data_IF_348894370077
#
_entry.id   IF_348894370077
#
_cell.length_a   1.000
_cell.length_b   1.000
_cell.length_c   1.000
_cell.angle_alpha   90.00
_cell.angle_beta   90.00
_cell.angle_gamma   90.00
#
_symmetry.space_group_name_H-M   'P 1'
#
loop_
_entity.id
_entity.type
_entity.pdbx_description
1 polymer ?
#
# COMPACT_ATOMS: atom_id res chain seq x y z
N UNK A 1 25.60 -31.08 -10.65
CA UNK A 1 24.78 -30.43 -9.57
C UNK A 1 25.18 -29.26 -8.23
N UNK A 2 26.78 -28.68 -8.15
CA UNK A 2 27.49 -28.37 -7.24
C UNK A 2 26.77 -26.63 -7.66
N UNK A 3 27.34 -26.48 -9.08
CA UNK A 3 26.98 -25.21 -9.83
C UNK A 3 25.22 -24.78 -9.99
N UNK A 4 24.41 -26.00 -9.89
CA UNK A 4 22.85 -25.87 -10.12
C UNK A 4 22.51 -25.44 -8.48
N UNK A 5 22.84 -25.79 -7.42
CA UNK A 5 22.84 -25.94 -6.04
C UNK A 5 22.85 -24.45 -5.98
N UNK A 6 24.10 -23.81 -6.29
CA UNK A 6 24.40 -22.22 -6.00
C UNK A 6 23.52 -21.80 -6.58
N UNK A 7 23.11 -21.84 -7.78
CA UNK A 7 22.25 -21.04 -9.00
C UNK A 7 21.23 -20.92 -7.82
N UNK A 8 19.97 -22.22 -7.51
CA UNK A 8 19.26 -22.19 -7.00
C UNK A 8 19.11 -21.23 -5.68
N UNK A 9 20.06 -21.56 -4.80
CA UNK A 9 20.54 -20.51 -3.71
C UNK A 9 20.82 -18.93 -4.16
N UNK A 10 21.03 -19.06 -5.37
CA UNK A 10 21.03 -17.11 -5.57
C UNK A 10 19.68 -16.41 -6.16
N UNK A 11 19.01 -17.62 -6.64
CA UNK A 11 17.44 -17.30 -7.64
C UNK A 11 16.57 -17.00 -6.34
N UNK A 12 17.34 -17.93 -4.65
CA UNK A 12 15.59 -17.79 -3.75
C UNK A 12 16.09 -16.70 -2.95
N UNK A 13 17.47 -16.56 -2.65
CA UNK A 13 17.57 -14.80 -2.15
C UNK A 13 17.29 -13.70 -2.99
N UNK A 14 17.46 -13.84 -4.70
CA UNK A 14 16.96 -12.72 -4.84
C UNK A 14 15.08 -12.30 -4.53
N UNK A 15 14.76 -13.57 -4.81
CA UNK A 15 12.64 -13.73 -4.66
C UNK A 15 12.99 -13.28 -3.28
N UNK A 16 13.62 -13.22 -2.19
CA UNK A 16 13.02 -12.53 -0.66
C UNK A 16 13.68 -11.46 -0.65
N UNK A 17 14.86 -10.60 -1.57
CA UNK A 17 14.75 -9.35 -1.94
C UNK A 17 13.56 -8.64 -2.84
N UNK A 18 13.43 -9.48 -3.78
CA UNK A 18 11.99 -9.15 -4.52
C UNK A 18 11.05 -8.94 -3.96
N UNK A 19 10.48 -10.00 -2.69
CA UNK A 19 9.27 -9.62 -1.70
C UNK A 19 9.21 -8.80 -0.75
N UNK A 20 10.65 -8.34 -0.44
CA UNK A 20 11.25 -7.19 0.73
C UNK A 20 10.56 -5.77 0.11
N UNK A 21 11.34 -5.51 -1.52
CA UNK A 21 10.93 -4.74 -2.00
C UNK A 21 9.52 -4.20 -2.19
N UNK A 22 8.76 -5.74 -2.51
CA UNK A 22 6.93 -5.70 -2.97
C UNK A 22 6.28 -5.04 -1.45
N UNK A 23 7.08 -5.58 -0.77
CA UNK A 23 5.84 -5.24 0.48
C UNK A 23 6.19 -3.89 0.87
N UNK A 24 7.65 -2.90 0.72
CA UNK A 24 7.89 -1.75 0.96
C UNK A 24 7.21 -0.93 -0.06
N UNK A 25 6.92 -1.54 -1.60
CA UNK A 25 6.37 -0.79 -2.06
C UNK A 25 4.52 -0.83 -2.03
N UNK A 26 4.47 -1.87 -1.43
CA UNK A 26 3.01 -2.16 -1.31
C UNK A 26 2.35 -0.81 -0.09
N UNK A 27 3.41 -0.63 1.02
CA UNK A 27 2.61 0.04 2.25
C UNK A 27 3.05 1.31 1.37
N UNK A 28 4.18 1.89 0.59
CA UNK A 28 3.81 2.94 -0.17
C UNK A 28 2.72 3.45 -0.65
N UNK A 29 2.37 2.43 -1.40
CA UNK A 29 0.47 2.37 -2.55
C UNK A 29 0.12 2.76 -1.28
N UNK A 30 -0.50 2.30 -0.01
CA UNK A 30 -1.66 2.63 0.77
C UNK A 30 -1.46 3.73 1.68
N UNK A 31 -0.30 4.48 1.93
CA UNK A 31 0.16 5.85 1.74
C UNK A 31 0.01 6.76 1.06
N UNK A 32 -0.05 6.25 -0.48
CA UNK A 32 -0.62 7.42 -1.32
C UNK A 32 -1.93 7.64 -1.59
N UNK A 33 -2.68 6.40 -1.33
CA UNK A 33 -4.68 6.27 -1.48
C UNK A 33 -4.13 7.22 -0.31
N UNK A 34 -3.95 7.36 0.51
CA UNK A 34 -4.62 8.23 2.19
C UNK A 34 -4.42 9.63 1.86
N UNK A 35 -3.29 9.96 0.94
CA UNK A 35 -2.93 11.32 -0.09
C UNK A 35 -4.29 11.91 -0.89
N UNK A 36 -4.47 10.61 -1.93
CA UNK A 36 -5.67 11.14 -2.56
C UNK A 36 -6.62 10.78 -1.84
N UNK A 37 -7.42 10.71 -0.91
CA UNK A 37 -8.39 10.48 -0.42
C UNK A 37 -8.78 11.95 0.60
N UNK A 38 -7.42 12.22 1.63
CA UNK A 38 -7.26 13.70 1.69
C UNK A 38 -7.51 14.93 0.70
N UNK A 39 -6.90 14.58 -0.10
CA UNK A 39 -6.97 15.31 -1.27
C UNK A 39 -8.48 15.52 -2.15
N UNK A 40 -9.09 14.88 -2.06
CA UNK A 40 -10.48 14.31 -2.35
C UNK A 40 -11.42 15.20 -1.66
N UNK A 41 -11.31 14.80 0.06
CA UNK A 41 -12.08 15.90 0.93
C UNK A 41 -11.62 17.27 1.01
N UNK A 42 -10.17 17.61 0.86
CA UNK A 42 -9.75 18.91 0.93
C UNK A 42 -10.37 20.01 -0.32
N UNK A 43 -11.12 19.14 -1.56
CA UNK A 43 -11.73 19.39 -2.77
C UNK A 43 -12.84 19.66 -2.43
N UNK A 44 -13.72 19.09 -2.05
CA UNK A 44 -15.27 18.75 -1.69
C UNK A 44 -15.72 19.93 -0.56
N UNK A 45 -14.25 20.26 0.25
CA UNK A 45 -14.29 21.34 1.49
C UNK A 45 -14.17 22.58 0.83
N UNK A 46 -13.55 22.84 -0.11
CA UNK A 46 -13.19 23.93 -1.09
C UNK A 46 -14.08 24.34 -1.86
N UNK A 47 -15.41 23.32 -2.64
CA UNK A 47 -16.22 23.79 -3.02
C UNK A 47 -17.62 23.90 -2.76
N UNK A 48 -17.63 23.68 -1.76
CA UNK A 48 -18.40 23.84 0.11
C UNK A 48 -18.55 25.82 -0.06
N UNK A 49 -16.75 26.25 0.70
CA UNK A 49 -16.36 27.01 0.95
C UNK A 49 -16.97 28.09 0.05
N UNK A 50 -16.76 27.80 -1.22
CA UNK A 50 -17.23 28.51 -2.44
C UNK A 50 -18.68 28.98 -2.73
N UNK A 51 -19.53 27.68 -2.15
CA UNK A 51 -20.78 28.17 -2.28
C UNK A 51 -21.39 28.90 -1.55
N UNK A 52 -20.65 29.16 -0.26
CA UNK A 52 -20.69 29.69 0.91
C UNK A 52 -20.91 31.26 0.37
N UNK A 53 -19.48 31.47 0.08
CA UNK A 53 -18.83 32.58 -0.79
C UNK A 53 -19.69 33.19 -1.65
N UNK A 54 -20.28 32.13 -2.34
CA UNK A 54 -20.85 32.97 -3.60
C UNK A 54 -22.25 33.53 -2.95
N UNK A 55 -22.94 32.70 -1.84
CA UNK A 55 -24.28 33.14 -1.17
C UNK A 55 -23.88 34.66 -0.63
N UNK A 56 -22.65 34.87 0.06
CA UNK A 56 -22.71 35.86 0.70
C UNK A 56 -21.93 37.24 -0.40
N UNK A 57 -21.92 36.97 -1.57
CA UNK A 57 -21.27 37.95 -2.65
C UNK A 57 -22.58 38.70 -2.71
N UNK A 58 -23.49 37.31 -3.41
CA UNK A 58 -25.13 38.12 -3.76
C UNK A 58 -25.72 38.73 -2.63
N UNK A 59 -25.36 38.49 -1.23
CA UNK A 59 -26.18 39.36 0.04
C UNK A 59 -25.70 40.73 0.05
N UNK A 60 -24.30 40.75 -0.62
CA UNK A 60 -23.46 42.45 -0.13
C UNK A 60 -23.95 42.84 -1.29
N UNK A 61 -24.81 42.31 -3.16
CA UNK A 61 -25.24 42.95 -3.68
C UNK A 61 -26.46 43.54 -3.79
N UNK A 62 -27.44 42.51 -2.78
CA UNK A 62 -28.60 42.90 -2.38
C UNK A 62 -29.25 43.98 -1.44
N UNK A 63 -27.83 44.52 -1.03
CA UNK A 63 -28.18 45.89 0.52
C UNK A 63 -27.80 47.09 -0.08
N UNK A 64 -28.28 47.10 -1.23
CA UNK A 64 -28.65 48.70 -2.19
C UNK A 64 -29.87 48.96 -2.20
N UNK A 65 -30.66 48.16 -1.87
CA UNK A 65 -32.03 48.36 -2.07
C UNK A 65 -33.29 47.46 -1.50
N UNK A 66 -32.84 47.92 0.07
CA UNK A 66 -33.92 47.26 1.31
C UNK A 66 -34.13 47.39 2.57
N UNK A 67 -34.05 48.75 3.00
CA UNK A 67 -33.98 48.35 4.47
C UNK A 67 -35.28 47.30 5.23
N UNK A 68 -34.77 46.81 6.88
CA UNK A 68 -35.38 45.87 7.63
C UNK A 68 -35.07 44.62 7.06
N UNK A 69 -34.33 44.02 7.57
CA UNK A 69 -34.35 42.19 7.88
C UNK A 69 -33.20 42.08 9.08
N UNK A 70 -34.17 42.63 10.63
CA UNK A 70 -33.50 43.07 11.94
C UNK A 70 -33.96 41.80 12.17
N UNK A 71 -34.76 40.74 12.14
CA UNK A 71 -35.57 39.69 12.58
C UNK A 71 -34.93 38.34 11.71
N UNK A 72 -34.07 37.97 12.36
CA UNK A 72 -33.65 36.12 12.22
C UNK A 72 -32.15 35.94 12.64
N UNK A 73 -32.08 35.49 13.69
CA UNK A 73 -32.18 34.72 14.96
C UNK A 73 -30.54 33.97 14.28
N UNK A 74 -29.08 34.54 14.77
CA UNK A 74 -28.00 33.44 14.13
C UNK A 74 -27.60 32.01 14.23
N UNK A 75 -27.62 31.30 12.96
CA UNK A 75 -27.36 29.89 12.34
C UNK A 75 -26.31 29.43 13.56
N UNK A 76 -26.38 28.39 14.15
CA UNK A 76 -25.31 28.09 14.93
C UNK A 76 -23.99 27.64 14.19
N UNK A 77 -23.05 28.45 14.45
CA UNK A 77 -21.24 28.05 14.59
C UNK A 77 -21.22 26.31 14.04
N UNK A 78 -21.31 25.73 12.97
CA UNK A 78 -21.41 24.36 12.96
C UNK A 78 -19.55 24.41 12.93
N UNK A 79 -19.15 23.69 14.18
CA UNK A 79 -17.86 23.15 14.72
C UNK A 79 -17.27 22.39 13.88
N UNK A 80 -16.14 23.04 13.71
CA UNK A 80 -15.29 22.52 12.58
C UNK A 80 -14.95 20.66 12.59
N UNK A 81 -15.55 19.63 12.45
CA UNK A 81 -15.33 18.09 12.39
C UNK A 81 -13.81 17.70 11.75
N UNK A 82 -13.41 17.65 13.14
CA UNK A 82 -12.16 17.06 13.62
C UNK A 82 -11.84 16.52 12.91
N UNK A 83 -10.81 16.28 11.38
CA UNK A 83 -10.96 15.17 10.44
C UNK A 83 -10.38 13.77 11.16
N UNK A 84 -11.08 12.82 11.80
CA UNK A 84 -10.70 11.44 12.24
C UNK A 84 -9.33 11.33 11.02
N UNK A 85 -7.97 11.05 11.90
CA UNK A 85 -7.08 10.49 11.19
C UNK A 85 -7.47 9.04 10.25
N UNK A 86 -8.06 8.95 9.46
CA UNK A 86 -8.45 7.52 8.51
C UNK A 86 -6.76 7.47 8.17
N UNK A 87 -6.39 5.91 9.29
CA UNK A 87 -5.42 5.30 8.93
C UNK A 87 -6.07 4.89 7.43
N UNK A 88 -5.25 5.01 6.44
CA UNK A 88 -5.21 4.71 5.02
C UNK A 88 -5.48 2.92 5.39
N UNK A 89 -6.35 2.38 5.19
CA UNK A 89 -6.49 1.23 5.03
C UNK A 89 -6.24 0.38 3.34
N UNK A 90 -5.67 -0.44 3.57
CA UNK A 90 -5.25 -1.21 2.65
C UNK A 90 -6.55 -1.95 1.96
N UNK A 91 -6.42 -2.28 0.96
CA UNK A 91 -7.25 -3.23 0.02
C UNK A 91 -7.29 -4.30 1.09
N UNK A 92 -8.35 -5.52 1.38
CA UNK A 92 -8.08 -6.85 2.44
C UNK A 92 -7.24 -7.34 1.66
N UNK A 93 -7.14 -7.81 0.23
CA UNK A 93 -5.98 -8.93 -0.87
C UNK A 93 -4.67 -8.25 -0.65
N UNK A 94 -4.49 -6.54 -0.57
CA UNK A 94 -2.82 -6.48 -0.19
C UNK A 94 -2.26 -6.42 1.06
N UNK A 95 -3.07 -6.11 2.05
CA UNK A 95 -2.70 -6.33 3.59
C UNK A 95 -2.68 -8.03 3.82
N UNK A 96 -3.36 -8.83 3.55
CA UNK A 96 -2.96 -9.79 3.47
C UNK A 96 -1.80 -10.52 2.91
N UNK A 97 -1.41 -10.25 1.57
CA UNK A 97 -0.36 -10.15 0.92
C UNK A 97 0.84 -9.97 2.03
N UNK A 98 0.76 -8.59 1.96
CA UNK A 98 2.19 -8.03 2.90
C UNK A 98 2.25 -9.19 4.28
N UNK A 99 1.17 -9.52 5.02
CA UNK A 99 0.59 -10.04 6.08
C UNK A 99 1.75 -11.40 5.97
N UNK A 100 1.29 -11.55 4.90
CA UNK A 100 1.91 -13.16 4.95
C UNK A 100 3.16 -13.23 4.37
N UNK A 101 3.66 -12.23 3.80
CA UNK A 101 5.18 -12.13 3.55
C UNK A 101 6.00 -11.66 4.39
N UNK A 102 5.43 -10.44 5.21
CA UNK A 102 6.38 -10.32 6.83
C UNK A 102 6.51 -11.12 7.53
N UNK A 103 5.52 -12.22 7.35
CA UNK A 103 5.65 -13.30 9.06
C UNK A 103 6.64 -14.46 7.91
N UNK A 104 7.32 -14.65 6.68
CA UNK A 104 7.49 -15.33 6.47
C UNK A 104 9.31 -14.38 5.89
N UNK A 105 9.48 -13.21 6.02
CA UNK A 105 10.54 -12.51 6.38
C UNK A 105 10.96 -12.43 7.78
N UNK A 106 10.68 -12.85 8.67
CA UNK A 106 10.92 -12.76 9.95
C UNK A 106 11.74 -14.20 10.09
N UNK A 107 10.91 -15.48 9.46
CA UNK A 107 11.50 -16.70 9.65
C UNK A 107 12.78 -16.81 8.67
N UNK A 108 12.52 -16.23 7.65
CA UNK A 108 14.07 -16.10 6.89
C UNK A 108 14.93 -15.28 7.57
N UNK A 109 14.98 -14.33 8.38
CA UNK A 109 16.30 -13.24 9.10
C UNK A 109 15.99 -14.56 9.99
N UNK A 110 15.29 -15.49 10.71
CA UNK A 110 15.73 -15.94 11.34
C UNK A 110 16.62 -17.12 11.37
N UNK A 111 16.60 -17.85 10.05
CA UNK A 111 17.44 -18.96 9.18
C UNK A 111 18.31 -19.05 8.60
N UNK A 112 18.78 -17.74 8.10
CA UNK A 112 20.09 -17.21 7.42
C UNK A 112 21.41 -17.00 7.84
N UNK A 113 22.27 -17.81 7.63
CA UNK A 113 23.56 -18.32 8.22
C UNK A 113 24.31 -16.57 8.60
N UNK A 114 24.02 -15.73 6.91
CA UNK A 114 24.71 -13.97 7.27
C UNK A 114 24.18 -13.12 8.17
N UNK A 115 23.18 -13.44 8.82
CA UNK A 115 22.53 -13.01 9.49
C UNK A 115 22.88 -12.82 11.41
N UNK A 116 22.98 -14.43 11.48
CA UNK A 116 23.13 -15.45 12.46
C UNK A 116 24.52 -14.95 13.37
N UNK A 117 25.75 -13.97 12.75
CA UNK A 117 26.57 -13.68 13.45
C UNK A 117 26.29 -12.74 14.53
N UNK A 118 26.27 -13.40 15.40
CA UNK A 118 26.68 -12.98 16.66
C UNK A 118 26.16 -14.00 18.08
N UNK A 119 25.58 -15.07 17.89
CA UNK A 119 25.69 -15.85 19.13
C UNK A 119 25.06 -17.51 18.44
N UNK A 120 26.28 -18.35 18.15
CA UNK A 120 26.35 -19.85 18.95
C UNK A 120 27.55 -20.44 18.24
N UNK A 121 28.23 -20.62 19.01
CA UNK A 121 29.28 -21.91 19.19
C UNK A 121 28.73 -23.11 19.53
N UNK A 122 28.96 -23.88 17.96
CA UNK A 122 28.53 -25.56 18.26
C UNK A 122 27.23 -25.96 18.46
N UNK A 123 26.83 -26.40 17.31
CA UNK A 123 26.06 -28.06 17.46
C UNK A 123 25.44 -28.82 16.42
N UNK A 124 26.01 -29.56 15.93
CA UNK A 124 25.53 -30.59 14.70
C UNK A 124 24.60 -31.16 15.38
N UNK A 125 23.56 -31.90 14.93
CA UNK A 125 22.70 -32.12 15.75
C UNK A 125 22.49 -34.07 14.52
N UNK A 126 22.98 -35.33 14.85
CA UNK A 126 23.13 -36.18 13.96
C UNK A 126 21.13 -36.61 14.29
N UNK A 127 20.52 -36.07 12.92
CA UNK A 127 19.84 -36.65 12.75
C UNK A 127 18.84 -37.32 11.93
N UNK A 128 18.68 -39.05 12.75
CA UNK A 128 18.19 -39.81 11.97
C UNK A 128 17.51 -39.86 10.78
N UNK A 129 17.27 -39.96 9.49
CA UNK A 129 16.99 -40.00 8.33
C UNK A 129 16.33 -41.56 8.29
N UNK A 130 14.75 -41.38 8.45
CA UNK A 130 13.64 -42.66 8.37
C UNK A 130 13.81 -42.42 6.85
N UNK A 131 13.99 -43.96 6.42
CA UNK A 131 14.15 -44.24 4.81
C UNK A 131 12.77 -44.37 4.09
N UNK A 132 12.44 -43.08 3.58
CA UNK A 132 11.79 -43.44 2.51
C UNK A 132 12.39 -43.01 0.89
N UNK A 133 12.39 -44.07 0.19
CA UNK A 133 12.44 -44.33 -1.24
C UNK A 133 13.62 -44.19 -1.51
N UNK A 134 14.59 -45.13 -1.54
CA UNK A 134 15.96 -44.66 -2.28
C UNK A 134 15.96 -44.54 -3.51
N UNK A 135 15.41 -44.82 -4.76
CA UNK A 135 15.47 -44.50 -6.24
C UNK A 135 15.43 -43.03 -6.73
N UNK A 136 15.13 -42.55 -5.92
CA UNK A 136 15.11 -40.85 -7.05
C UNK A 136 16.59 -40.14 -6.52
N UNK A 137 16.97 -40.79 -5.57
CA UNK A 137 18.67 -39.55 -5.23
C UNK A 137 19.84 -40.61 -5.60
N UNK A 138 21.06 -40.06 -6.25
CA UNK A 138 22.09 -40.49 -6.39
C UNK A 138 22.46 -41.68 -5.31
N UNK A 139 23.18 -42.82 -5.36
CA UNK A 139 23.99 -43.38 -4.51
C UNK A 139 25.37 -42.30 -3.50
N UNK A 140 25.73 -41.48 -4.26
CA UNK A 140 26.51 -40.87 -3.42
C UNK A 140 26.34 -39.97 -3.00
N UNK A 141 26.83 -40.05 -1.38
CA UNK A 141 26.17 -38.73 -0.05
C UNK A 141 26.73 -37.54 -0.80
N UNK A 142 27.79 -37.36 -1.49
CA UNK A 142 28.04 -36.10 -1.57
C UNK A 142 27.32 -35.30 -2.61
N UNK A 143 26.68 -36.47 -3.76
CA UNK A 143 25.33 -35.77 -4.90
C UNK A 143 24.35 -35.95 -4.18
N UNK A 144 24.13 -36.59 -3.31
CA UNK A 144 22.41 -36.79 -2.47
C UNK A 144 22.46 -35.23 -2.04
N UNK A 145 23.65 -35.01 -1.19
CA UNK A 145 22.91 -33.41 -0.29
C UNK A 145 22.74 -32.52 -1.09
N UNK A 146 23.49 -32.30 -2.50
CA UNK A 146 23.24 -31.20 -3.59
C UNK A 146 22.10 -31.17 -4.30
N UNK A 147 21.31 -32.91 -4.51
CA UNK A 147 20.03 -32.51 -4.55
C UNK A 147 19.17 -32.14 -3.89
N UNK A 148 19.56 -33.12 -2.54
CA UNK A 148 18.10 -32.30 -2.01
C UNK A 148 18.46 -31.16 -1.23
N UNK A 149 19.50 -30.42 -1.36
CA UNK A 149 19.79 -29.08 -1.39
C UNK A 149 18.58 -28.20 -3.14
N UNK A 150 18.90 -28.62 -4.06
CA UNK A 150 18.47 -28.20 -5.09
C UNK A 150 17.03 -28.25 -4.78
N UNK A 151 16.37 -29.33 -4.41
CA UNK A 151 14.90 -29.53 -4.54
C UNK A 151 14.27 -28.67 -3.30
N UNK A 152 15.07 -28.65 -2.29
CA UNK A 152 14.58 -27.80 -0.84
C UNK A 152 14.52 -26.25 -1.32
N UNK A 153 15.60 -25.60 -2.29
CA UNK A 153 15.22 -24.51 -2.15
C UNK A 153 14.40 -24.15 -3.47
N UNK A 154 14.00 -25.38 -4.41
CA UNK A 154 13.01 -25.11 -5.51
C UNK A 154 11.25 -25.16 -4.95
N UNK A 155 11.44 -25.87 -3.85
CA UNK A 155 10.59 -25.98 -2.89
C UNK A 155 9.82 -24.23 -2.33
N UNK A 156 10.56 -23.98 -1.90
CA UNK A 156 10.73 -22.43 -1.19
C UNK A 156 11.01 -21.42 -2.37
N UNK A 157 11.30 -21.45 -3.78
CA UNK A 157 11.58 -20.46 -4.58
C UNK A 157 10.06 -20.78 -5.62
N UNK A 158 9.25 -22.00 -5.10
CA UNK A 158 7.99 -22.33 -5.76
C UNK A 158 7.09 -21.05 -4.67
N UNK A 159 7.45 -21.47 -3.27
CA UNK A 159 6.46 -20.90 -2.59
C UNK A 159 6.67 -19.17 -2.51
N UNK A 160 7.96 -18.72 -2.74
CA UNK A 160 7.88 -17.26 -2.58
C UNK A 160 7.62 -16.78 -3.95
N UNK A 161 7.93 -17.62 -4.78
CA UNK A 161 7.09 -16.55 -6.62
C UNK A 161 5.96 -16.96 -5.98
N UNK A 162 4.59 -17.73 -5.52
CA UNK A 162 3.59 -17.53 -4.94
C UNK A 162 3.52 -16.49 -3.92
N UNK A 163 3.80 -16.00 -3.40
CA UNK A 163 3.84 -14.65 -1.90
C UNK A 163 4.16 -13.54 -3.29
N UNK A 164 4.90 -13.53 -3.95
CA UNK A 164 5.51 -12.50 -4.85
C UNK A 164 4.40 -11.82 -5.63
N UNK A 165 3.19 -13.20 -6.65
CA UNK A 165 2.45 -13.25 -6.78
C UNK A 165 0.78 -12.56 -6.30
N UNK A 166 1.17 -13.24 -5.20
CA UNK A 166 -0.12 -12.18 -4.30
C UNK A 166 0.28 -10.80 -3.74
N UNK A 167 1.47 -10.58 -3.44
CA UNK A 167 1.81 -9.28 -3.38
C UNK A 167 1.59 -8.44 -4.56
N UNK A 168 1.80 -8.70 -6.00
CA UNK A 168 1.50 -8.16 -7.48
C UNK A 168 0.08 -7.60 -7.93
N UNK A 169 -0.38 -8.94 -7.15
CA UNK A 169 -2.52 -8.99 -7.40
C UNK A 169 -2.49 -7.87 -6.79
N UNK A 170 -2.26 -8.16 -5.49
CA UNK A 170 -2.86 -6.62 -4.35
C UNK A 170 -2.53 -5.34 -4.82
N UNK A 171 -1.56 -5.19 -5.25
CA UNK A 171 -0.99 -3.80 -5.67
C UNK A 171 -1.42 -3.91 -7.22
N UNK A 172 -1.59 -4.48 -7.87
CA UNK A 172 -2.58 -4.59 -9.45
C UNK A 172 -3.87 -3.74 -9.00
N UNK A 173 -4.57 -4.40 -7.93
CA UNK A 173 -6.18 -4.10 -7.69
C UNK A 173 -6.27 -2.87 -6.49
N UNK A 174 -5.25 -1.97 -6.03
CA UNK A 174 -4.66 -0.66 -5.17
C UNK A 174 -4.72 0.20 -6.38
N UNK A 175 -3.69 0.06 -7.38
CA UNK A 175 -3.88 0.91 -8.76
C UNK A 175 -5.27 1.12 -8.84
N UNK A 176 -5.66 0.58 -9.41
CA UNK A 176 -7.33 0.42 -9.85
C UNK A 176 -7.95 1.14 -9.25
N UNK A 177 -7.84 0.70 -7.67
CA UNK A 177 -8.92 1.71 -6.92
C UNK A 177 -7.97 3.27 -6.62
N UNK A 178 -6.97 3.23 -6.96
CA UNK A 178 -6.41 4.74 -6.66
C UNK A 178 -6.95 5.54 -8.13
N UNK A 179 -6.60 4.50 -9.28
CA UNK A 179 -7.08 5.40 -10.67
C UNK A 179 -8.78 6.34 -10.74
N UNK A 180 -9.37 4.89 -9.94
CA UNK A 180 -10.80 5.19 -9.58
C UNK A 180 -11.09 7.04 -8.59
N UNK A 181 -10.16 6.95 -8.05
CA UNK A 181 -10.16 8.10 -6.64
C UNK A 181 -9.27 9.55 -7.78
N UNK A 182 -8.10 9.28 -8.68
CA UNK A 182 -7.86 10.51 -9.49
C UNK A 182 -8.45 10.66 -10.69
N UNK A 183 -9.68 10.03 -11.35
CA UNK A 183 -10.29 10.39 -12.29
C UNK A 183 -11.76 11.25 -11.40
N UNK A 184 -12.00 10.83 -10.25
CA UNK A 184 -13.39 11.75 -9.71
C UNK A 184 -12.75 13.48 -8.87
N UNK A 185 -10.92 13.05 -8.58
CA UNK A 185 -10.66 13.79 -7.75
C UNK A 185 -10.20 15.03 -9.35
N UNK A 186 -9.94 14.72 -10.42
CA UNK A 186 -9.72 15.43 -11.57
C UNK A 186 -10.94 16.27 -12.21
N UNK A 187 -11.97 15.11 -12.06
CA UNK A 187 -13.34 16.07 -12.56
C UNK A 187 -13.56 17.23 -11.17
N UNK A 188 -13.84 16.83 -10.17
CA UNK A 188 -13.80 17.71 -9.05
C UNK A 188 -13.01 18.96 -8.92
N UNK A 189 -12.05 18.99 -9.25
CA UNK A 189 -11.08 20.25 -9.18
C UNK A 189 -10.96 20.67 -10.67
N UNK A 190 -11.33 20.27 -11.70
CA UNK A 190 -12.08 20.99 -12.71
C UNK A 190 -13.22 21.81 -12.35
N UNK A 191 -14.23 21.30 -12.11
CA UNK A 191 -15.09 22.03 -11.56
C UNK A 191 -14.93 23.18 -10.54
N UNK A 192 -14.39 22.66 -9.46
CA UNK A 192 -13.54 23.54 -8.86
C UNK A 192 -13.25 25.06 -9.08
N UNK A 193 -12.08 24.93 -10.39
CA UNK A 193 -11.65 26.10 -11.17
C UNK A 193 -12.37 26.95 -11.85
N UNK A 194 -13.42 25.71 -12.33
CA UNK A 194 -14.34 27.19 -13.17
C UNK A 194 -15.40 28.00 -12.02
N UNK A 195 -16.05 27.14 -11.01
CA UNK A 195 -16.38 27.87 -9.57
C UNK A 195 -15.70 28.99 -9.04
N UNK A 196 -14.38 28.57 -8.94
CA UNK A 196 -13.52 30.13 -8.20
C UNK A 196 -13.18 30.76 -9.41
N UNK A 197 -13.12 30.90 -10.88
CA UNK A 197 -12.86 32.22 -11.74
C UNK A 197 -14.48 32.76 -11.86
N UNK A 198 -15.65 32.01 -11.75
CA UNK A 198 -16.73 32.53 -12.11
C UNK A 198 -16.77 33.67 -10.27
N UNK A 199 -16.56 32.80 -9.66
CA UNK A 199 -16.58 33.86 -8.36
C UNK A 199 -15.65 35.06 -7.99
N UNK A 200 -14.62 35.05 -8.17
CA UNK A 200 -13.82 35.92 -8.78
C UNK A 200 -14.00 37.09 -9.78
N UNK A 201 -14.78 36.68 -10.84
CA UNK A 201 -15.08 37.61 -11.81
C UNK A 201 -16.41 38.39 -10.99
N UNK A 202 -17.11 37.71 -9.92
CA UNK A 202 -18.34 38.32 -9.55
C UNK A 202 -17.94 39.63 -8.41
N UNK A 203 -17.04 39.25 -7.76
CA UNK A 203 -15.97 40.19 -6.67
C UNK A 203 -15.47 40.68 -7.43
N UNK A 204 -15.01 40.76 -8.66
CA UNK A 204 -14.21 42.12 -9.19
C UNK A 204 -15.35 42.90 -9.36
N UNK A 205 -16.52 42.50 -9.79
CA UNK A 205 -17.96 43.20 -10.06
C UNK A 205 -18.57 43.53 -8.78
N UNK A 206 -18.17 43.30 -7.46
CA UNK A 206 -18.74 43.89 -6.61
C UNK A 206 -18.19 45.46 -6.20
#
# INVERSE_FOLDING_TARGET
AEATAASTGRSLSLVYESEKIGVASSEELVRQRGVLERTEKMVDKMDQDLKISQKHINSIKSVFGGFVNYFKSKPAETTPEQNGTLIPQPNSRLKEAINTSKEQEAQYQASHPNLRKLNDSDLIPEGTVSAVSTEAYPKNPHLRAYHQKIDNNLDELSTGLGRLKDIALGMQTEIEEQDDIIGRLTTKVDKLDVNIKSTEKKVRQL
#
